data_IF_048444001127
#
_entry.id   IF_048444001127
#
_cell.length_a   1.000
_cell.length_b   1.000
_cell.length_c   1.000
_cell.angle_alpha   90.00
_cell.angle_beta   90.00
_cell.angle_gamma   90.00
#
_symmetry.space_group_name_H-M   'P 1'
#
loop_
_entity.id
_entity.type
_entity.pdbx_description
1 polymer ?
#
# COMPACT_ATOMS: atom_id res chain seq x y z
N UNK A 1 -4.38 -5.41 -30.34
CA UNK A 1 -4.87 -5.79 -29.00
C UNK A 1 -4.59 -4.46 -28.10
N UNK A 2 -3.38 -4.21 -28.25
CA UNK A 2 -2.34 -2.76 -27.31
C UNK A 2 -4.01 -1.95 -27.33
N UNK A 3 -3.88 -1.02 -28.84
CA UNK A 3 -4.89 0.19 -28.54
C UNK A 3 -6.62 0.34 -27.82
N UNK A 4 -7.35 -1.11 -28.19
CA UNK A 4 -8.01 -1.16 -27.55
C UNK A 4 -8.79 -1.35 -26.08
N UNK A 5 -7.44 -1.61 -25.25
CA UNK A 5 -6.76 -1.79 -24.17
C UNK A 5 -6.65 -0.08 -23.66
N UNK A 6 -5.94 0.12 -23.90
CA UNK A 6 -5.70 1.64 -24.08
C UNK A 6 -6.83 2.64 -24.31
N UNK A 7 -7.64 2.93 -25.20
CA UNK A 7 -8.93 3.00 -24.83
C UNK A 7 -10.05 2.42 -23.62
N UNK A 8 -10.12 1.50 -23.72
CA UNK A 8 -11.01 0.93 -22.64
C UNK A 8 -10.47 1.86 -21.24
N UNK A 9 -9.37 1.40 -21.26
CA UNK A 9 -8.90 1.85 -19.92
C UNK A 9 -9.16 4.03 -19.36
N UNK A 10 -8.94 4.74 -20.97
CA UNK A 10 -9.18 5.89 -20.97
C UNK A 10 -10.63 5.89 -20.83
N UNK A 11 -11.37 5.32 -21.64
CA UNK A 11 -12.73 5.36 -21.01
C UNK A 11 -13.63 5.15 -19.37
N UNK A 12 -12.61 4.31 -18.56
CA UNK A 12 -12.87 3.96 -17.58
C UNK A 12 -12.73 5.44 -16.89
N UNK A 13 -11.19 6.05 -16.93
CA UNK A 13 -10.77 6.90 -16.29
C UNK A 13 -11.67 8.47 -16.21
N UNK A 14 -12.31 7.99 -17.49
CA UNK A 14 -13.08 9.60 -17.62
C UNK A 14 -14.47 9.70 -17.07
N UNK A 15 -14.81 8.66 -17.16
CA UNK A 15 -16.24 8.25 -16.63
C UNK A 15 -15.98 8.05 -15.11
N UNK A 16 -14.82 7.79 -14.38
CA UNK A 16 -14.71 8.14 -13.24
C UNK A 16 -14.83 9.28 -12.51
N UNK A 17 -14.15 10.12 -13.72
CA UNK A 17 -13.87 11.86 -12.94
C UNK A 17 -15.09 12.57 -13.52
N UNK A 18 -15.93 12.27 -14.60
CA UNK A 18 -17.39 12.60 -14.11
C UNK A 18 -18.13 12.41 -13.07
N UNK A 19 -17.98 11.15 -13.19
CA UNK A 19 -18.95 11.06 -11.61
C UNK A 19 -18.11 11.36 -10.02
N UNK A 20 -16.85 11.63 -10.10
CA UNK A 20 -16.21 12.35 -9.09
C UNK A 20 -16.67 13.64 -8.76
N UNK A 21 -16.88 14.31 -10.12
CA UNK A 21 -17.33 15.62 -9.91
C UNK A 21 -18.09 16.11 -9.01
N UNK A 22 -18.89 15.04 -8.88
CA UNK A 22 -20.33 15.12 -7.83
C UNK A 22 -19.74 14.91 -6.25
N UNK A 23 -18.89 13.88 -6.25
CA UNK A 23 -18.61 13.51 -4.75
C UNK A 23 -17.11 13.97 -4.45
N UNK A 24 -16.42 14.36 -5.23
CA UNK A 24 -15.39 14.93 -4.41
C UNK A 24 -14.42 13.89 -4.44
N UNK A 25 -14.57 12.77 -4.51
CA UNK A 25 -13.98 11.52 -4.19
C UNK A 25 -14.10 9.79 -4.90
N UNK A 26 -13.57 9.04 -5.27
CA UNK A 26 -13.47 8.22 -6.08
C UNK A 26 -14.22 6.53 -4.99
N UNK A 27 -15.20 6.40 -5.36
CA UNK A 27 -15.78 5.14 -4.54
C UNK A 27 -14.12 3.73 -4.53
N UNK A 28 -14.37 3.40 -3.29
CA UNK A 28 -12.67 2.54 -3.11
C UNK A 28 -13.82 1.09 -3.37
N UNK A 29 -12.66 0.20 -4.32
CA UNK A 29 -14.09 -0.89 -4.14
C UNK A 29 -13.63 -1.72 -3.65
N UNK A 30 -14.62 -3.00 -2.94
CA UNK A 30 -14.21 -4.12 -1.94
C UNK A 30 -13.83 -5.27 -2.47
N UNK A 31 -13.14 -6.02 -1.62
CA UNK A 31 -12.58 -7.10 -1.51
C UNK A 31 -13.45 -8.49 -2.39
N UNK A 32 -13.55 -9.28 -3.36
CA UNK A 32 -14.80 -9.51 -3.89
C UNK A 32 -15.05 -8.87 -5.54
N UNK A 33 -14.26 -7.72 -5.85
CA UNK A 33 -14.32 -6.93 -6.90
C UNK A 33 -13.12 -7.80 -7.69
N UNK A 34 -12.89 -8.40 -9.30
CA UNK A 34 -11.96 -8.92 -9.72
C UNK A 34 -10.85 -8.04 -10.42
N UNK A 35 -11.41 -6.40 -9.76
CA UNK A 35 -9.68 -6.02 -10.47
C UNK A 35 -8.81 -5.64 -9.29
N UNK A 36 -9.30 -5.84 -8.35
CA UNK A 36 -8.46 -6.43 -7.06
C UNK A 36 -7.54 -7.76 -7.11
N UNK A 37 -7.70 -7.96 -7.91
CA UNK A 37 -7.19 -9.94 -8.62
C UNK A 37 -6.93 -10.30 -9.56
N UNK A 38 -6.43 -9.12 -10.13
CA UNK A 38 -5.95 -8.79 -11.90
C UNK A 38 -4.41 -7.69 -11.34
N UNK A 39 -3.62 -8.50 -12.64
CA UNK A 39 -2.48 -7.71 -12.33
C UNK A 39 -2.98 -6.43 -13.14
N UNK A 40 -2.20 -5.07 -12.78
CA UNK A 40 -2.43 -3.88 -13.51
C UNK A 40 -1.76 -3.62 -14.68
N UNK A 41 -2.51 -3.42 -15.92
CA UNK A 41 -1.64 -2.78 -17.06
C UNK A 41 -0.39 -1.83 -16.82
N UNK A 42 0.47 -1.97 -17.68
CA UNK A 42 1.20 -0.95 -17.30
C UNK A 42 1.02 1.09 -18.08
N UNK A 43 1.33 1.99 -17.21
CA UNK A 43 1.02 3.44 -17.57
C UNK A 43 2.19 3.88 -18.56
N UNK A 44 1.73 3.53 -19.66
CA UNK A 44 2.34 3.51 -20.83
C UNK A 44 1.86 4.36 -22.32
N UNK A 45 0.98 5.15 -21.95
CA UNK A 45 -0.09 6.10 -23.10
C UNK A 45 -1.56 5.46 -23.28
N UNK A 46 -2.21 5.52 -22.30
CA UNK A 46 -3.57 5.02 -22.11
C UNK A 46 -3.87 6.40 -21.57
N UNK A 47 -3.45 7.31 -20.94
CA UNK A 47 -3.74 8.66 -20.39
C UNK A 47 -2.99 9.65 -21.04
N UNK A 48 -3.63 10.84 -21.96
CA UNK A 48 -3.08 11.85 -21.46
C UNK A 48 -2.16 12.73 -20.42
N UNK A 49 -1.23 13.33 -20.41
CA UNK A 49 -1.05 14.54 -19.16
C UNK A 49 -2.18 14.84 -18.09
N UNK A 50 -3.22 15.20 -19.40
CA UNK A 50 -4.54 15.99 -18.40
C UNK A 50 -4.94 15.37 -17.66
N UNK A 51 -5.91 13.87 -18.43
CA UNK A 51 -6.23 13.17 -17.17
C UNK A 51 -5.17 12.30 -16.59
N UNK A 52 -4.35 12.10 -16.74
CA UNK A 52 -3.00 11.36 -15.90
C UNK A 52 -3.47 12.78 -14.45
N UNK A 53 -2.87 13.72 -14.55
CA UNK A 53 -3.40 15.14 -13.71
C UNK A 53 -4.66 14.67 -12.76
N UNK A 54 -5.47 14.72 -13.40
CA UNK A 54 -6.66 14.42 -12.58
C UNK A 54 -7.15 13.45 -11.97
N UNK A 55 -6.43 12.44 -12.69
CA UNK A 55 -7.02 10.77 -12.13
C UNK A 55 -5.73 10.82 -10.36
N UNK A 56 -4.82 11.56 -10.53
CA UNK A 56 -3.88 11.75 -9.33
C UNK A 56 -4.13 12.69 -8.66
N UNK A 57 -5.05 13.69 -8.70
CA UNK A 57 -5.50 14.63 -8.18
C UNK A 57 -6.81 13.99 -7.13
N UNK A 58 -7.35 13.22 -8.37
CA UNK A 58 -8.91 12.17 -7.50
C UNK A 58 -8.17 10.90 -6.48
N UNK A 59 -7.09 10.53 -6.91
CA UNK A 59 -6.52 9.40 -5.75
C UNK A 59 -6.07 10.06 -4.45
N UNK A 60 -5.26 11.09 -4.96
CA UNK A 60 -4.78 12.05 -3.61
C UNK A 60 -5.84 12.15 -2.65
N UNK A 61 -7.39 13.15 -3.33
CA UNK A 61 -8.15 13.40 -2.32
C UNK A 61 -8.90 11.66 -1.85
N UNK A 62 -9.20 11.09 -2.62
CA UNK A 62 -10.05 9.65 -1.93
C UNK A 62 -9.27 9.21 -1.16
N UNK A 63 -7.58 9.04 -1.67
CA UNK A 63 -6.86 8.08 -0.12
C UNK A 63 -6.92 9.01 1.31
N UNK A 64 -6.87 10.65 1.16
CA UNK A 64 -6.76 11.52 2.32
C UNK A 64 -8.31 11.70 2.81
N UNK A 65 -9.41 11.31 2.03
CA UNK A 65 -10.37 11.22 2.63
C UNK A 65 -11.11 9.68 3.37
N UNK A 66 -10.31 8.68 3.18
CA UNK A 66 -10.75 7.26 3.62
C UNK A 66 -9.49 6.81 4.38
N UNK A 67 -8.88 8.15 5.61
CA UNK A 67 -7.57 7.85 6.13
C UNK A 67 -6.47 7.13 5.93
N UNK A 68 -6.67 7.03 4.06
CA UNK A 68 -5.35 5.83 4.17
C UNK A 68 -3.98 6.55 3.70
N UNK A 69 -2.71 6.09 3.79
CA UNK A 69 -1.23 6.36 4.00
C UNK A 69 -0.73 5.84 1.78
N UNK A 70 -1.59 5.17 1.56
CA UNK A 70 -1.79 4.88 0.12
C UNK A 70 -2.58 4.45 -0.63
N UNK A 71 -3.00 4.48 -1.82
CA UNK A 71 -3.81 4.07 -2.34
C UNK A 71 -3.70 3.50 -4.04
N UNK A 72 -3.53 2.38 -4.47
CA UNK A 72 -3.51 2.01 -5.95
C UNK A 72 -5.02 2.22 -6.69
N UNK A 73 -4.29 2.89 -8.31
CA UNK A 73 -5.13 2.74 -9.18
C UNK A 73 -6.56 1.61 -9.02
N UNK A 74 -5.97 0.25 -8.85
CA UNK A 74 -6.80 -0.65 -8.69
C UNK A 74 -8.37 -0.45 -7.70
N UNK A 75 -7.94 0.23 -6.50
CA UNK A 75 -8.87 0.37 -5.74
C UNK A 75 -9.99 1.21 -6.13
N UNK A 76 -9.75 2.05 -7.12
CA UNK A 76 -10.61 3.04 -7.62
C UNK A 76 -11.18 2.24 -8.66
N UNK A 77 -11.20 1.36 -9.63
CA UNK A 77 -11.55 0.21 -10.36
C UNK A 77 -10.97 0.46 -11.49
N UNK A 78 -9.50 1.10 -11.56
CA UNK A 78 -9.00 1.33 -12.67
C UNK A 78 -7.61 0.45 -12.87
N UNK A 79 -7.84 -0.27 -13.67
CA UNK A 79 -6.34 -1.77 -14.06
C UNK A 79 -5.28 -0.80 -14.44
N UNK A 80 -4.51 0.12 -13.68
CA UNK A 80 -3.18 0.82 -14.28
C UNK A 80 -2.38 0.84 -13.21
N UNK A 81 -0.83 0.41 -13.78
CA UNK A 81 0.08 0.33 -12.26
C UNK A 81 0.36 1.69 -11.76
N UNK A 82 -0.45 2.13 -11.78
CA UNK A 82 -0.51 3.58 -10.83
C UNK A 82 -0.81 3.67 -9.59
N UNK A 83 0.35 4.16 -8.39
CA UNK A 83 -0.34 4.27 -7.10
C UNK A 83 -0.12 5.78 -6.59
N UNK A 84 -0.65 6.65 -5.83
CA UNK A 84 -0.16 7.22 -4.67
C UNK A 84 0.30 6.91 -3.05
N UNK A 85 0.96 7.82 -3.05
CA UNK A 85 1.69 7.65 -1.34
C UNK A 85 1.71 8.51 -0.77
N UNK A 86 1.22 8.53 0.88
CA UNK A 86 1.39 9.93 1.81
C UNK A 86 1.11 9.30 3.17
N UNK A 87 2.22 9.80 4.22
CA UNK A 87 2.06 9.47 4.95
C UNK A 87 2.17 10.26 6.32
N UNK A 88 1.63 11.10 7.24
CA UNK A 88 2.01 12.63 8.23
C UNK A 88 2.85 11.76 9.40
N UNK A 89 2.76 10.32 9.35
CA UNK A 89 3.76 10.01 10.09
C UNK A 89 3.02 9.70 11.63
N UNK A 90 3.24 9.42 12.68
CA UNK A 90 2.96 9.45 13.99
C UNK A 90 3.62 10.17 15.12
N UNK A 91 2.63 10.95 15.96
CA UNK A 91 2.83 12.01 17.25
C UNK A 91 3.90 10.61 18.00
N UNK A 92 3.68 9.75 18.28
CA UNK A 92 4.33 8.95 19.09
C UNK A 92 5.43 8.24 19.37
N UNK A 93 6.62 8.89 19.77
CA UNK A 93 7.67 9.04 19.47
C UNK A 93 8.26 7.42 19.47
N UNK A 94 7.68 6.47 20.66
CA UNK A 94 8.24 5.08 20.75
C UNK A 94 7.56 4.51 19.19
N UNK A 95 6.89 4.61 19.15
CA UNK A 95 5.79 3.88 17.58
C UNK A 95 6.80 4.41 16.79
N UNK A 96 6.77 6.03 16.58
CA UNK A 96 7.45 6.51 14.88
C UNK A 96 9.35 5.25 15.16
N UNK A 97 9.74 5.46 16.22
CA UNK A 97 11.09 4.70 16.40
C UNK A 97 11.05 3.20 15.84
N UNK A 98 10.22 2.47 16.64
CA UNK A 98 10.04 1.32 16.76
C UNK A 98 9.76 0.81 15.25
N UNK A 99 8.58 1.63 14.74
CA UNK A 99 8.33 1.26 13.08
C UNK A 99 8.64 1.89 12.22
N UNK A 100 9.82 2.52 12.50
CA UNK A 100 10.44 3.57 11.24
C UNK A 100 9.64 4.39 10.49
N UNK A 101 8.54 4.92 11.03
CA UNK A 101 7.50 5.82 10.39
C UNK A 101 7.89 7.08 10.56
N UNK A 102 8.54 8.14 10.03
CA UNK A 102 8.32 9.00 9.64
C UNK A 102 7.32 9.45 9.18
N UNK A 103 7.59 11.02 8.43
CA UNK A 103 6.76 11.88 7.52
C UNK A 103 7.08 10.94 6.00
N UNK A 104 6.01 11.15 5.27
CA UNK A 104 6.61 10.53 3.65
C UNK A 104 5.49 11.39 3.28
N UNK A 105 6.30 12.74 2.14
CA UNK A 105 5.34 13.53 1.53
C UNK A 105 4.61 12.95 0.47
N UNK A 106 3.84 13.57 -0.17
CA UNK A 106 2.89 12.99 -1.29
C UNK A 106 3.71 12.52 -2.41
N UNK A 107 3.28 11.23 -2.92
CA UNK A 107 4.30 10.89 -4.19
C UNK A 107 3.34 9.99 -5.23
N UNK A 108 3.99 9.91 -6.46
CA UNK A 108 3.40 9.49 -7.44
C UNK A 108 4.28 8.43 -7.80
N UNK A 109 3.57 7.17 -8.26
CA UNK A 109 4.45 5.95 -8.68
C UNK A 109 3.60 5.76 -9.57
N UNK A 110 4.44 5.92 -10.67
CA UNK A 110 3.66 4.81 -11.83
C UNK A 110 5.02 4.09 -12.38
N UNK A 111 4.58 3.18 -12.81
CA UNK A 111 5.03 1.57 -13.18
C UNK A 111 5.94 1.57 -12.26
N UNK A 112 5.63 1.50 -11.06
CA UNK A 112 6.55 1.00 -9.82
C UNK A 112 6.83 -0.33 -9.89
N UNK A 113 7.97 -0.69 -9.06
CA UNK A 113 8.45 -2.27 -8.67
C UNK A 113 9.22 -1.67 -7.64
N UNK A 114 10.01 -2.97 -7.28
CA UNK A 114 10.95 -2.94 -5.46
C UNK A 114 10.93 -4.15 -5.70
N UNK A 115 12.25 -4.21 -5.04
CA UNK A 115 13.18 -5.52 -4.65
C UNK A 115 13.84 -5.25 -3.13
N UNK A 116 13.52 -6.50 -2.37
CA UNK A 116 14.27 -6.32 -1.36
C UNK A 116 15.85 -6.26 -1.31
N UNK A 117 15.94 -5.34 0.32
CA UNK A 117 17.49 -5.06 0.41
C UNK A 117 17.64 -5.53 1.42
N UNK A 118 18.33 -6.35 1.73
CA UNK A 118 19.03 -7.56 2.75
C UNK A 118 18.00 -8.58 3.06
N UNK A 119 18.17 -9.02 4.38
CA UNK A 119 17.39 -10.50 4.20
C UNK A 119 16.14 -9.79 5.80
N UNK A 120 16.71 -8.62 6.15
CA UNK A 120 15.73 -7.84 7.45
C UNK A 120 13.89 -7.97 7.29
N UNK A 121 13.48 -8.85 7.81
CA UNK A 121 11.76 -8.51 7.99
C UNK A 121 11.02 -8.30 9.03
N UNK A 122 10.03 -7.46 8.84
CA UNK A 122 9.30 -7.06 10.08
C UNK A 122 8.10 -7.20 9.84
N UNK A 123 7.22 -7.55 11.04
CA UNK A 123 6.19 -7.93 11.57
C UNK A 123 4.87 -6.76 11.98
N UNK A 124 3.96 -5.92 11.32
CA UNK A 124 3.26 -5.67 11.98
C UNK A 124 1.90 -5.61 11.50
N UNK A 125 0.68 -4.97 12.28
CA UNK A 125 -0.54 -5.06 11.67
C UNK A 125 -0.55 -4.01 10.29
N UNK A 126 -1.53 -4.89 9.40
CA UNK A 126 -1.73 -4.29 8.19
C UNK A 126 -3.68 -4.06 8.29
N UNK A 127 -4.01 -3.45 7.79
CA UNK A 127 -5.44 -2.99 6.90
C UNK A 127 -5.32 -2.31 5.65
N UNK A 128 -6.55 -2.43 4.76
CA UNK A 128 -6.37 -2.19 3.72
C UNK A 128 -7.62 -1.11 3.08
N UNK A 129 -8.15 -0.08 3.06
CA UNK A 129 -9.08 0.71 2.31
C UNK A 129 -10.47 -0.42 1.62
N UNK A 130 -9.62 -1.24 0.81
CA UNK A 130 -11.00 -2.36 0.20
C UNK A 130 -10.85 -3.34 0.81
N UNK A 131 -10.60 -3.69 2.15
CA UNK A 131 -10.95 -5.03 3.34
C UNK A 131 -11.31 -3.74 4.64
N UNK A 132 -12.54 -3.12 4.65
CA UNK A 132 -12.75 -2.82 5.75
C UNK A 132 -12.80 -3.66 6.65
N UNK A 133 -12.93 -3.40 7.99
CA UNK A 133 -13.30 -3.44 9.43
C UNK A 133 -12.11 -5.21 9.60
N UNK A 134 -10.86 -5.24 8.94
CA UNK A 134 -10.09 -6.36 9.65
C UNK A 134 -8.82 -5.94 8.99
N UNK A 135 -7.79 -6.07 10.18
CA UNK A 135 -6.63 -6.02 10.19
C UNK A 135 -5.87 -7.48 10.86
N UNK A 136 -4.73 -7.50 9.85
CA UNK A 136 -4.20 -8.60 10.30
C UNK A 136 -2.25 -8.17 10.58
N UNK A 137 -1.62 -9.16 11.12
CA UNK A 137 0.07 -8.89 10.93
C UNK A 137 0.94 -9.50 9.48
N UNK A 138 1.54 -8.35 8.93
CA UNK A 138 2.01 -8.86 8.01
C UNK A 138 3.45 -8.66 7.80
N UNK A 139 4.53 -9.37 7.89
CA UNK A 139 5.56 -9.79 7.33
C UNK A 139 6.24 -9.17 6.22
N UNK A 140 6.91 -8.07 6.17
CA UNK A 140 7.76 -7.53 5.18
C UNK A 140 9.03 -7.30 5.04
N UNK A 141 9.71 -7.05 4.22
CA UNK A 141 10.77 -6.49 4.00
C UNK A 141 11.00 -5.33 4.50
N UNK A 142 12.00 -4.77 5.73
CA UNK A 142 11.99 -3.66 6.26
C UNK A 142 13.14 -2.73 4.82
N UNK A 143 14.05 -3.17 4.09
CA UNK A 143 14.01 -2.36 3.43
C UNK A 143 13.70 -2.52 1.90
N UNK A 144 13.13 -1.85 1.35
CA UNK A 144 13.60 -2.01 -0.54
C UNK A 144 13.93 -0.80 -1.28
N UNK A 145 14.44 -1.33 -2.24
CA UNK A 145 14.80 -0.84 -3.69
C UNK A 145 13.69 -0.18 -4.41
N UNK A 146 13.02 0.65 -4.46
CA UNK A 146 12.00 1.17 -5.02
C UNK A 146 12.41 1.62 -6.48
N UNK A 147 12.14 1.34 -7.76
CA UNK A 147 11.97 1.67 -8.81
C UNK A 147 10.81 2.27 -9.75
N UNK A 148 10.86 3.65 -10.16
CA UNK A 148 9.36 3.72 -10.72
C UNK A 148 9.54 4.56 -11.64
N UNK A 149 8.56 5.88 -12.04
CA UNK A 149 8.41 6.87 -12.63
C UNK A 149 7.82 7.83 -11.77
N UNK A 150 7.98 9.25 -11.23
CA UNK A 150 7.07 10.38 -11.32
C UNK A 150 5.85 10.61 -11.99
N UNK A 151 4.77 11.56 -11.54
CA UNK A 151 4.04 12.06 -12.39
C UNK A 151 4.34 12.79 -13.97
N UNK A 152 5.45 13.82 -13.20
CA UNK A 152 6.77 13.86 -14.43
C UNK A 152 7.15 13.29 -16.05
N UNK A 153 7.00 12.02 -15.81
CA UNK A 153 8.04 10.95 -16.00
C UNK A 153 9.06 10.68 -15.71
N UNK A 154 9.81 11.48 -14.11
CA UNK A 154 11.36 11.24 -13.69
C UNK A 154 11.41 10.06 -13.39
N UNK A 155 12.61 9.43 -13.60
CA UNK A 155 12.76 8.39 -12.77
C UNK A 155 12.66 8.52 -11.26
N UNK A 156 12.70 7.75 -10.57
CA UNK A 156 12.46 7.64 -9.31
C UNK A 156 13.19 5.76 -8.97
N UNK A 157 14.63 5.95 -8.55
CA UNK A 157 15.59 5.09 -7.96
C UNK A 157 15.77 5.35 -6.59
N UNK A 158 15.72 4.64 -5.42
CA UNK A 158 15.68 5.12 -4.48
C UNK A 158 15.94 3.72 -3.18
N UNK A 159 16.31 3.72 -2.17
CA UNK A 159 16.32 2.65 -0.58
C UNK A 159 15.16 3.45 -0.09
N UNK A 160 13.97 2.87 -0.13
CA UNK A 160 13.24 3.25 1.17
C UNK A 160 13.35 2.19 2.31
N UNK A 161 12.78 2.48 3.55
CA UNK A 161 12.97 1.51 4.89
C UNK A 161 11.90 1.74 5.44
N UNK A 162 11.36 1.01 6.45
CA UNK A 162 10.54 1.01 7.70
C UNK A 162 9.41 1.22 7.26
N UNK A 163 8.19 2.31 7.89
CA UNK A 163 6.94 1.92 7.26
C UNK A 163 6.45 2.54 5.49
N UNK A 164 7.68 3.69 5.23
CA UNK A 164 7.52 3.95 4.15
C UNK A 164 7.43 2.70 2.85
N UNK A 165 8.91 1.76 3.35
CA UNK A 165 9.28 0.72 2.76
C UNK A 165 7.75 -0.34 2.43
N UNK A 166 6.89 -0.54 3.90
CA UNK A 166 6.07 -1.17 3.73
C UNK A 166 4.08 -0.78 3.13
N UNK A 167 4.14 0.75 3.35
CA UNK A 167 3.12 1.65 1.95
C UNK A 167 3.33 1.17 1.24
N UNK A 168 4.84 1.52 0.28
CA UNK A 168 5.35 1.12 -1.09
C UNK A 168 4.91 -0.59 -1.75
N UNK A 169 5.19 -1.40 -0.79
CA UNK A 169 4.95 -3.04 -0.76
C UNK A 169 3.51 -3.60 -0.78
N UNK A 170 2.60 -3.19 -0.30
CA UNK A 170 1.26 -2.63 -0.22
C UNK A 170 0.46 -2.52 -1.27
N UNK A 171 0.96 -0.98 -1.78
CA UNK A 171 0.56 -0.55 -3.02
C UNK A 171 1.01 -1.68 -4.44
N UNK A 172 2.18 -1.79 -4.04
CA UNK A 172 2.58 -2.80 -5.84
C UNK A 172 2.18 -4.16 -5.43
N UNK A 173 1.59 -4.43 -4.17
CA UNK A 173 0.74 -5.89 -3.95
C UNK A 173 -0.17 -5.52 -5.10
N UNK A 174 -1.35 -4.11 -4.68
CA UNK A 174 -2.76 -4.09 -5.34
C UNK A 174 -2.27 -4.16 -6.71
N UNK A 175 -0.89 -3.43 -7.79
CA UNK A 175 -0.67 -3.31 -8.59
C UNK A 175 -0.39 -4.62 -9.48
N UNK A 176 -0.08 -5.88 -8.41
CA UNK A 176 -0.02 -7.23 -8.83
C UNK A 176 -1.46 -8.35 -8.74
N UNK A 177 -2.43 -7.55 -7.76
CA UNK A 177 -3.45 -8.60 -7.99
C UNK A 177 -3.39 -8.74 -6.45
N UNK A 178 -2.86 -9.14 -5.29
CA UNK A 178 -2.27 -9.34 -4.58
C UNK A 178 -2.88 -8.09 -3.32
N UNK A 179 -3.32 -8.92 -2.29
CA UNK A 179 -3.95 -8.11 -1.32
C UNK A 179 -3.39 -8.77 0.19
N UNK A 180 -3.61 -8.00 0.74
CA UNK A 180 -2.56 -8.09 2.37
C UNK A 180 -2.73 -9.42 3.56
N UNK A 181 -3.95 -10.00 2.82
CA UNK A 181 -4.63 -11.17 3.04
C UNK A 181 -4.06 -12.46 2.73
N UNK A 182 -2.99 -12.01 1.65
CA UNK A 182 -2.31 -13.33 0.94
C UNK A 182 -0.84 -13.29 1.59
N UNK A 183 -0.73 -12.53 2.07
CA UNK A 183 0.83 -12.47 3.05
C UNK A 183 0.10 -12.48 4.60
N UNK A 184 -1.27 -12.79 4.51
CA UNK A 184 -0.75 -12.38 6.36
C UNK A 184 -0.99 -13.58 7.35
N UNK A 185 -0.77 -13.36 8.45
CA UNK A 185 -0.80 -14.09 9.68
C UNK A 185 -2.33 -14.03 9.58
N UNK A 186 -3.10 -15.42 9.84
CA UNK A 186 -4.33 -15.10 9.47
C UNK A 186 -4.36 -15.80 11.08
N UNK A 187 -3.85 -16.26 12.05
CA UNK A 187 -4.52 -16.30 13.10
C UNK A 187 -3.84 -15.14 14.03
N UNK A 188 -3.43 -14.17 13.62
CA UNK A 188 -3.99 -12.65 13.64
C UNK A 188 -4.81 -11.38 13.33
N UNK A 189 -5.63 -12.23 12.66
CA UNK A 189 -6.69 -11.52 11.62
C UNK A 189 -7.50 -11.25 12.85
N UNK A 190 -7.72 -9.39 13.31
CA UNK A 190 -8.83 -9.01 13.81
C UNK A 190 -9.92 -8.04 13.47
N UNK A 191 -10.98 -7.96 13.86
CA UNK A 191 -11.56 -6.56 13.45
C UNK A 191 -11.18 -5.43 14.11
N UNK A 192 -10.71 -4.31 12.86
CA UNK A 192 -10.09 -3.41 13.09
C UNK A 192 -10.81 -2.75 14.65
N UNK A 193 -12.04 -2.64 15.03
CA UNK A 193 -12.38 -1.49 16.19
C UNK A 193 -12.19 -3.03 17.89
N UNK A 194 -11.61 -3.86 17.73
CA UNK A 194 -11.28 -4.62 18.68
C UNK A 194 -9.81 -4.85 18.67
N UNK A 195 -9.25 -4.11 17.40
CA UNK A 195 -7.58 -4.23 17.87
C UNK A 195 -6.81 -3.57 18.62
N UNK A 196 -7.61 -2.31 19.23
CA UNK A 196 -7.23 -1.84 20.34
C UNK A 196 -7.06 -2.13 21.74
N UNK A 197 -8.37 -2.91 21.97
CA UNK A 197 -8.90 -3.61 23.28
C UNK A 197 -7.85 -4.62 23.59
N UNK A 198 -7.17 -5.40 22.43
CA UNK A 198 -6.27 -6.55 22.67
C UNK A 198 -4.97 -6.66 22.14
N UNK A 199 -4.85 -5.72 21.50
CA UNK A 199 -3.66 -5.77 20.66
C UNK A 199 -2.52 -4.45 20.35
N UNK A 200 -3.26 -3.83 20.55
CA UNK A 200 -2.56 -2.33 19.84
C UNK A 200 -1.70 -1.85 21.33
N UNK A 201 -1.53 -1.96 22.36
CA UNK A 201 -0.62 -1.92 23.22
C UNK A 201 0.58 -1.46 23.33
N UNK A 202 1.02 -2.42 22.42
CA UNK A 202 2.99 -2.57 21.76
C UNK A 202 2.77 -1.97 20.52
N UNK A 203 4.28 -1.33 20.15
CA UNK A 203 4.33 -0.65 19.09
C UNK A 203 4.58 -2.74 17.84
N UNK A 204 4.87 -3.00 18.56
CA UNK A 204 5.08 -4.68 18.19
C UNK A 204 4.61 -5.49 18.60
N UNK A 205 3.30 -6.57 17.58
CA UNK A 205 2.48 -7.56 17.91
C UNK A 205 3.27 -8.44 18.84
N UNK A 206 4.07 -8.47 19.61
CA UNK A 206 4.85 -9.34 20.12
C UNK A 206 3.98 -9.95 21.12
N UNK A 207 3.17 -9.69 21.91
CA UNK A 207 2.00 -10.12 22.68
C UNK A 207 1.03 -10.64 22.25
N UNK A 208 0.34 -10.40 20.62
CA UNK A 208 -0.02 -11.02 19.63
C UNK A 208 0.56 -12.36 19.30
N UNK A 209 1.67 -12.59 18.88
CA UNK A 209 2.63 -13.33 18.25
C UNK A 209 2.69 -14.50 19.26
N UNK A 210 2.80 -14.38 20.91
CA UNK A 210 2.91 -15.28 21.78
C UNK A 210 1.40 -16.11 22.47
N UNK A 211 0.11 -14.72 22.86
CA UNK A 211 -0.68 -15.28 23.10
C UNK A 211 -1.55 -15.62 22.04
N UNK A 212 -1.35 -15.63 20.54
CA UNK A 212 -2.14 -16.30 19.46
C UNK A 212 -1.36 -17.32 19.08
N UNK A 213 0.03 -17.66 18.75
CA UNK A 213 0.95 -18.70 18.77
C UNK A 213 1.26 -18.85 17.27
N UNK A 214 1.72 -17.38 16.97
CA UNK A 214 2.44 -16.95 15.32
C UNK A 214 3.98 -16.58 15.00
N UNK A 215 4.53 -17.09 14.20
CA UNK A 215 5.62 -16.42 14.48
C UNK A 215 6.02 -14.90 14.24
N UNK A 216 6.87 -14.39 14.64
CA UNK A 216 6.84 -12.61 14.45
C UNK A 216 8.69 -12.73 13.69
N UNK A 217 8.58 -11.85 12.67
CA UNK A 217 9.98 -11.95 12.10
C UNK A 217 10.64 -10.56 13.64
N UNK A 218 11.93 -11.08 13.34
CA UNK A 218 12.85 -10.30 14.45
C UNK A 218 13.91 -9.31 13.66
N UNK A 219 13.98 -8.04 13.72
CA UNK A 219 15.39 -8.14 12.74
C UNK A 219 16.59 -8.24 13.23
N UNK A 220 17.45 -9.05 12.40
CA UNK A 220 18.72 -9.54 13.07
C UNK A 220 19.34 -8.16 13.41
N UNK A 221 19.62 -8.28 14.84
CA UNK A 221 20.57 -7.52 15.77
C UNK A 221 21.73 -7.05 15.46
N UNK A 222 22.21 -5.83 15.65
CA UNK A 222 23.49 -6.09 15.51
C UNK A 222 24.35 -6.95 16.24
N UNK A 223 24.95 -7.58 15.24
CA UNK A 223 25.70 -8.94 15.94
C UNK A 223 24.76 -10.42 15.80
N UNK A 224 24.57 -10.48 14.47
CA UNK A 224 23.80 -11.92 14.08
C UNK A 224 24.91 -13.47 14.55
N UNK A 225 24.35 -13.66 15.74
CA UNK A 225 24.70 -15.26 16.53
C UNK A 225 23.47 -15.86 16.39
N UNK A 226 23.49 -16.79 15.72
CA UNK A 226 22.19 -17.61 15.84
C UNK A 226 22.09 -18.23 17.30
N UNK A 227 21.11 -18.26 17.66
CA UNK A 227 20.90 -19.32 19.01
C UNK A 227 20.86 -21.17 18.98
N UNK A 228 22.17 -21.32 19.44
CA UNK A 228 22.33 -22.88 18.94
C UNK A 228 21.33 -23.95 19.32
#
# INVERSE_FOLDING_TARGET
MSDRRATVVRDLVRRLLDDADGAGTAPIVQVGHPVLRAAAFPCDGQLDDADLAQLVALMQRTMRAAPGVGLAAPQIGIPLALAVVEDPGVDDAEVARVRERDRLPFRVLVNPAYEPVGEDRVGFYEGCLSVVGYQAVVARPRSVRLRAHDASGAVVDEVVTGWAARIVQHEMDHLRGTLYLDRAEMRSLSATDRLGAHWASQPVPLEASRALGFALPTPAGPGGAAPR
#
